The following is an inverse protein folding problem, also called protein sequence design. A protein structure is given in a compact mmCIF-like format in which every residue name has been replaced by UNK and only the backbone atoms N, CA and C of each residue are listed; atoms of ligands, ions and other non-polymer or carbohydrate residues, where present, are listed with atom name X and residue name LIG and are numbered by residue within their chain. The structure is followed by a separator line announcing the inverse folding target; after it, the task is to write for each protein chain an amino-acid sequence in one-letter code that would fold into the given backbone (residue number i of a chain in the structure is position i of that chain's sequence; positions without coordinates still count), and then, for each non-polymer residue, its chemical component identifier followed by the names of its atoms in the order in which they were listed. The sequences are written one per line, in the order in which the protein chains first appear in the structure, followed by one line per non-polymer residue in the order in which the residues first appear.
data_IF_002000900065
#
_entry.id   IF_002000900065
#
_cell.length_a   1.000
_cell.length_b   1.000
_cell.length_c   1.000
_cell.angle_alpha   90.00
_cell.angle_beta   90.00
_cell.angle_gamma   90.00
#
_symmetry.space_group_name_H-M   'P 1'
#
loop_
_entity.id
_entity.type
_entity.pdbx_description
1 polymer ?
#
# COMPACT_ATOMS: atom_id res chain seq x y z
N UNK A 1 72.73 -46.77 11.16
CA UNK A 1 71.63 -46.52 12.33
C UNK A 1 71.75 -45.16 12.44
N UNK A 2 70.69 -44.53 11.68
CA UNK A 2 70.51 -43.19 11.60
C UNK A 2 69.26 -42.78 12.30
N UNK A 3 69.23 -42.31 13.50
CA UNK A 3 68.06 -42.11 14.29
C UNK A 3 67.28 -40.49 14.11
N UNK A 4 66.31 -40.09 12.73
CA UNK A 4 65.59 -39.25 12.43
C UNK A 4 64.80 -38.59 14.24
N UNK A 5 64.62 -37.49 14.66
CA UNK A 5 63.40 -37.11 15.50
C UNK A 5 62.93 -35.98 14.71
N UNK A 6 61.30 -36.54 14.43
CA UNK A 6 60.56 -35.92 13.87
C UNK A 6 59.65 -34.96 15.36
N UNK A 7 60.11 -33.95 15.11
CA UNK A 7 59.17 -32.26 15.77
C UNK A 7 57.48 -32.32 14.61
N UNK A 8 56.80 -32.89 15.97
CA UNK A 8 55.44 -32.98 15.61
C UNK A 8 55.31 -31.60 16.29
N UNK A 9 54.26 -30.39 15.12
CA UNK A 9 53.75 -29.16 15.24
C UNK A 9 52.40 -29.67 15.68
N UNK A 10 52.14 -29.36 16.78
CA UNK A 10 50.28 -29.21 16.86
C UNK A 10 50.04 -27.90 16.49
N UNK A 11 49.23 -27.67 15.43
CA UNK A 11 49.02 -26.90 14.76
C UNK A 11 46.99 -26.80 15.27
N UNK A 12 47.07 -26.15 16.46
CA UNK A 12 45.57 -25.82 17.45
C UNK A 12 44.77 -24.98 16.21
N UNK A 13 43.78 -25.86 15.39
CA UNK A 13 43.02 -24.87 14.66
C UNK A 13 41.57 -24.76 15.68
N UNK A 14 41.93 -23.51 16.27
CA UNK A 14 40.56 -22.83 16.52
C UNK A 14 39.89 -22.38 15.69
N UNK A 15 38.24 -23.08 15.81
CA UNK A 15 37.05 -22.66 14.96
C UNK A 15 37.06 -20.99 15.64
N UNK A 16 36.94 -19.92 14.52
CA UNK A 16 37.01 -18.59 14.19
C UNK A 16 35.28 -18.84 13.78
N UNK A 17 34.54 -19.17 15.11
CA UNK A 17 33.10 -18.72 15.14
C UNK A 17 32.84 -17.52 15.28
N UNK A 18 33.62 -16.97 14.87
CA UNK A 18 33.01 -14.97 14.93
C UNK A 18 31.53 -14.94 15.03
N UNK A 19 30.99 -14.64 15.41
CA UNK A 19 29.31 -14.56 16.29
C UNK A 19 29.78 -12.92 16.09
N UNK A 20 29.68 -12.68 14.71
CA UNK A 20 29.48 -10.93 14.83
C UNK A 20 27.86 -10.56 15.54
N UNK A 21 28.66 -9.95 16.45
CA UNK A 21 27.26 -9.55 17.49
C UNK A 21 26.78 -8.58 16.72
N UNK A 22 25.56 -9.06 16.36
CA UNK A 22 24.69 -7.68 15.69
C UNK A 22 24.35 -6.50 16.58
N UNK A 23 24.82 -5.65 15.87
CA UNK A 23 24.87 -4.07 16.87
C UNK A 23 23.32 -3.94 17.10
N UNK A 24 23.19 -3.54 18.40
CA UNK A 24 21.88 -3.12 19.56
C UNK A 24 20.92 -2.40 18.32
N UNK A 25 19.60 -2.19 18.61
CA UNK A 25 18.78 -1.91 18.25
C UNK A 25 18.44 -0.62 17.66
N UNK A 26 19.55 -0.14 16.82
CA UNK A 26 18.70 1.17 16.02
C UNK A 26 18.14 0.95 14.88
N UNK A 27 17.11 1.56 14.75
CA UNK A 27 16.22 1.09 13.00
C UNK A 27 17.63 1.67 12.10
N UNK A 28 18.15 1.16 11.33
CA UNK A 28 19.27 1.68 10.86
C UNK A 28 19.14 2.87 9.71
N UNK A 29 17.93 2.62 9.28
CA UNK A 29 17.72 2.93 8.01
C UNK A 29 16.85 4.57 7.83
N UNK A 30 16.83 5.10 8.88
CA UNK A 30 16.26 6.84 8.76
C UNK A 30 17.02 7.44 8.60
N UNK A 31 18.58 7.52 8.78
CA UNK A 31 19.58 8.70 8.32
C UNK A 31 19.71 8.74 6.89
N UNK A 32 20.38 9.75 6.22
CA UNK A 32 20.83 9.74 4.69
C UNK A 32 19.45 10.05 4.14
N UNK A 33 19.67 10.27 2.52
CA UNK A 33 18.48 10.69 1.62
C UNK A 33 17.50 9.82 1.31
N UNK A 34 16.54 10.26 0.42
CA UNK A 34 15.34 9.38 0.24
C UNK A 34 15.95 7.94 -0.44
N UNK A 35 16.77 7.89 -0.64
CA UNK A 35 16.83 6.86 -1.58
C UNK A 35 18.51 5.63 -0.45
N UNK A 36 19.24 6.38 -0.31
CA UNK A 36 19.39 5.74 0.95
C UNK A 36 19.07 5.09 1.80
N UNK A 37 18.02 5.74 2.20
CA UNK A 37 16.49 5.24 3.21
C UNK A 37 16.06 3.91 2.89
N UNK A 38 15.77 4.34 1.53
CA UNK A 38 14.62 3.23 1.00
C UNK A 38 15.74 1.99 0.44
N UNK A 39 17.26 1.88 -0.02
CA UNK A 39 18.29 0.76 0.06
C UNK A 39 18.18 0.39 1.17
N UNK A 40 18.00 0.91 2.47
CA UNK A 40 18.39 0.48 4.08
C UNK A 40 16.66 -0.62 3.77
N UNK A 41 15.81 0.45 3.55
CA UNK A 41 14.31 -0.34 3.99
C UNK A 41 14.03 -1.36 2.95
N UNK A 42 14.38 -1.57 2.05
CA UNK A 42 14.12 -2.54 0.40
C UNK A 42 15.03 -3.83 1.09
N UNK A 43 15.65 -4.00 1.67
CA UNK A 43 16.31 -5.30 2.21
C UNK A 43 15.34 -6.60 2.06
N UNK A 44 15.91 -7.30 1.26
CA UNK A 44 15.39 -9.14 1.41
C UNK A 44 14.83 -9.40 2.62
N UNK A 45 13.41 -9.86 2.88
CA UNK A 45 12.89 -10.59 4.07
C UNK A 45 12.94 -11.90 3.90
N UNK A 46 13.65 -12.64 4.82
CA UNK A 46 13.49 -14.04 5.31
C UNK A 46 12.32 -14.18 6.51
N UNK A 47 12.40 -15.76 6.80
CA UNK A 47 11.34 -16.19 8.38
C UNK A 47 11.68 -14.80 9.34
N UNK A 48 11.05 -15.11 10.03
CA UNK A 48 11.03 -14.38 11.37
C UNK A 48 11.62 -12.84 11.44
N UNK A 49 11.77 -12.05 10.13
CA UNK A 49 12.45 -10.91 10.06
C UNK A 49 13.61 -11.09 9.45
N UNK A 50 14.42 -12.21 9.66
CA UNK A 50 15.91 -11.94 9.18
C UNK A 50 15.81 -11.25 7.66
N UNK A 51 16.34 -9.90 8.29
CA UNK A 51 16.88 -9.01 6.80
C UNK A 51 18.23 -9.28 6.38
N UNK A 52 18.17 -9.21 4.75
CA UNK A 52 19.54 -9.84 4.17
C UNK A 52 20.02 -8.68 3.95
N UNK A 53 21.24 -8.39 3.30
CA UNK A 53 22.17 -7.51 3.03
C UNK A 53 21.41 -5.55 3.07
N UNK A 54 21.86 -4.79 3.28
CA UNK A 54 21.47 -3.64 2.70
C UNK A 54 22.20 -3.60 0.89
N UNK A 55 20.96 -2.76 0.16
CA UNK A 55 21.18 -2.56 -0.42
C UNK A 55 22.01 -1.38 -1.01
N UNK A 56 23.56 -2.06 -2.03
CA UNK A 56 24.46 -0.81 -2.81
C UNK A 56 23.54 -0.43 -3.90
N UNK A 57 22.94 -0.69 -4.46
CA UNK A 57 21.87 0.03 -5.62
C UNK A 57 20.47 -0.83 -5.42
N UNK A 58 19.47 0.31 -5.62
CA UNK A 58 17.89 -0.33 -6.28
C UNK A 58 18.01 -0.42 -7.45
N UNK A 59 16.85 -1.65 -8.11
CA UNK A 59 16.97 -1.51 -9.47
C UNK A 59 16.30 -0.07 -9.93
N UNK A 60 16.15 0.22 -11.19
CA UNK A 60 15.97 1.13 -12.00
C UNK A 60 14.07 0.80 -12.37
N UNK A 61 13.30 1.87 -12.02
CA UNK A 61 13.52 3.25 -12.02
C UNK A 61 13.53 3.79 -10.50
N UNK A 62 13.65 2.96 -9.49
CA UNK A 62 13.79 3.63 -8.00
C UNK A 62 14.75 4.30 -7.53
N UNK A 63 16.12 3.72 -8.06
CA UNK A 63 17.19 4.23 -7.58
C UNK A 63 17.45 5.84 -8.04
N UNK A 64 16.71 5.80 -9.05
CA UNK A 64 16.81 7.40 -9.61
C UNK A 64 15.70 8.42 -9.72
N UNK A 65 14.33 7.68 -9.05
CA UNK A 65 13.19 8.54 -9.03
C UNK A 65 13.01 9.14 -7.13
N UNK A 66 13.40 8.44 -6.41
CA UNK A 66 13.09 8.51 -5.00
C UNK A 66 13.63 9.82 -4.18
N UNK A 67 12.62 10.24 -3.87
CA UNK A 67 12.18 11.79 -2.99
C UNK A 67 12.93 12.97 -4.15
N UNK A 68 12.68 12.63 -5.83
CA UNK A 68 12.63 13.81 -6.84
C UNK A 68 10.85 14.11 -6.58
N UNK A 69 10.49 15.19 -7.03
CA UNK A 69 9.44 15.59 -7.94
C UNK A 69 8.74 14.64 -8.71
N UNK A 70 7.87 14.34 -8.83
CA UNK A 70 7.13 13.12 -9.43
C UNK A 70 6.60 14.33 -11.02
N UNK A 71 7.14 13.84 -11.96
CA UNK A 71 6.45 14.20 -13.17
C UNK A 71 5.26 14.10 -13.70
N UNK A 72 4.51 13.66 -13.25
CA UNK A 72 3.24 12.97 -13.21
C UNK A 72 2.31 14.45 -12.28
N UNK A 73 1.01 14.47 -13.16
CA UNK A 73 0.02 15.53 -12.70
C UNK A 73 -1.22 15.04 -11.84
N UNK A 74 -2.02 15.19 -10.96
CA UNK A 74 -3.17 14.38 -10.55
C UNK A 74 -3.86 14.58 -11.88
N UNK A 75 -4.14 15.23 -12.39
CA UNK A 75 -4.89 15.22 -13.58
C UNK A 75 -4.90 14.13 -14.47
N UNK A 76 -3.25 13.62 -15.02
CA UNK A 76 -3.28 13.12 -16.16
C UNK A 76 -3.33 11.69 -15.05
N UNK A 77 -2.56 11.50 -14.23
CA UNK A 77 -2.98 10.18 -13.91
C UNK A 77 -4.48 10.23 -13.67
N UNK A 78 -5.73 10.59 -13.39
CA UNK A 78 -6.62 10.54 -13.21
C UNK A 78 -7.41 10.23 -14.78
N UNK A 79 -6.94 10.91 -15.74
CA UNK A 79 -7.49 10.88 -16.78
C UNK A 79 -6.75 9.12 -17.39
N UNK A 80 -5.49 8.79 -17.27
CA UNK A 80 -5.00 7.22 -17.38
C UNK A 80 -6.02 6.03 -16.38
N UNK A 81 -6.24 6.68 -15.34
CA UNK A 81 -7.15 5.74 -14.93
C UNK A 81 -8.97 5.55 -15.22
N UNK A 82 -9.15 6.82 -15.47
CA UNK A 82 -10.72 7.30 -16.46
C UNK A 82 -10.55 6.02 -17.37
N UNK A 83 -9.62 6.19 -18.38
CA UNK A 83 -9.05 4.99 -19.58
C UNK A 83 -9.18 3.29 -19.13
N UNK A 84 -8.74 3.47 -18.14
CA UNK A 84 -8.21 2.19 -17.78
C UNK A 84 -9.78 1.81 -17.13
N UNK A 85 -10.83 2.15 -16.90
CA UNK A 85 -12.10 2.27 -16.25
C UNK A 85 -11.24 1.53 -14.38
N UNK A 86 -10.62 2.39 -14.13
CA UNK A 86 -10.12 2.11 -12.11
C UNK A 86 -10.61 3.32 -11.41
N UNK A 87 -11.39 2.79 -10.57
CA UNK A 87 -11.61 3.86 -9.69
C UNK A 87 -10.87 4.02 -8.69
N UNK A 88 -10.64 5.75 -8.31
CA UNK A 88 -9.26 6.32 -7.70
C UNK A 88 -9.90 5.86 -5.98
N UNK A 89 -11.33 4.97 -5.61
CA UNK A 89 -11.25 4.69 -4.28
C UNK A 89 -10.94 3.13 -4.29
N UNK A 90 -10.30 2.80 -5.22
CA UNK A 90 -9.34 1.37 -5.04
C UNK A 90 -8.10 1.63 -4.91
N UNK A 91 -7.66 3.03 -5.40
CA UNK A 91 -5.94 3.01 -5.08
C UNK A 91 -5.58 4.24 -3.50
N UNK A 92 -6.44 3.99 -2.17
CA UNK A 92 -6.22 4.79 -1.47
C UNK A 92 -6.85 6.11 -1.87
N UNK A 93 -8.20 6.45 -2.68
CA UNK A 93 -9.00 7.56 -2.53
C UNK A 93 -8.42 8.52 -3.84
N UNK A 94 -9.11 9.80 -3.75
CA UNK A 94 -8.95 10.93 -4.67
C UNK A 94 -7.75 11.49 -4.55
N UNK A 95 -6.83 10.85 -6.10
CA UNK A 95 -5.82 11.48 -6.36
C UNK A 95 -5.36 12.78 -6.31
N UNK A 96 -6.05 13.76 -5.99
CA UNK A 96 -6.58 15.26 -5.55
C UNK A 96 -6.11 15.84 -4.07
N UNK A 97 -6.84 14.48 -3.47
CA UNK A 97 -6.56 14.31 -2.15
C UNK A 97 -5.39 14.47 -1.45
N UNK A 98 -5.07 15.77 -0.38
CA UNK A 98 -4.40 15.44 0.59
C UNK A 98 -3.65 13.91 0.86
N UNK A 99 -2.00 14.19 0.96
CA UNK A 99 -1.68 12.81 1.87
C UNK A 99 -1.50 12.79 3.15
N UNK A 100 -2.08 11.98 4.16
CA UNK A 100 -1.45 11.41 5.60
C UNK A 100 -0.65 12.17 6.38
N UNK A 101 -1.07 12.87 7.04
CA UNK A 101 0.17 14.14 8.04
C UNK A 101 0.04 13.24 9.87
N UNK A 102 1.53 13.32 10.42
CA UNK A 102 1.17 13.28 11.13
C UNK A 102 0.91 14.11 12.70
N UNK A 103 0.44 14.56 13.33
CA UNK A 103 0.24 15.80 14.69
C UNK A 103 0.70 16.78 14.46
N UNK A 104 2.07 16.53 14.02
CA UNK A 104 3.14 17.93 13.79
C UNK A 104 2.93 18.56 12.26
N UNK A 105 1.72 18.12 11.78
CA UNK A 105 1.17 18.35 9.83
C UNK A 105 2.74 17.85 9.19
N UNK A 106 3.52 17.02 9.41
CA UNK A 106 4.97 16.62 8.68
C UNK A 106 3.80 15.35 8.19
N UNK A 107 3.82 15.42 7.02
CA UNK A 107 3.09 14.82 5.77
C UNK A 107 3.65 13.81 5.29
N UNK A 108 2.74 12.62 5.22
CA UNK A 108 3.57 11.05 5.04
C UNK A 108 5.10 11.01 3.71
N UNK A 109 5.76 10.42 4.48
CA UNK A 109 7.24 10.46 3.71
C UNK A 109 7.65 8.61 3.30
N UNK A 110 6.54 7.47 3.79
CA UNK A 110 7.22 6.23 3.56
C UNK A 110 6.09 5.69 2.66
N UNK A 111 6.30 4.56 2.27
CA UNK A 111 5.18 3.98 1.24
C UNK A 111 5.36 2.64 1.90
N UNK A 112 5.02 1.90 2.81
CA UNK A 112 5.16 0.63 3.35
C UNK A 112 4.42 -0.93 2.50
N UNK A 113 5.43 -1.45 2.01
CA UNK A 113 5.05 -2.74 1.93
C UNK A 113 4.30 -4.12 2.80
N UNK A 114 4.10 -4.61 2.62
CA UNK A 114 3.71 -5.84 3.42
C UNK A 114 2.43 -6.76 3.04
N UNK A 115 2.52 -7.99 3.44
CA UNK A 115 1.63 -9.27 2.91
C UNK A 115 0.96 -9.16 4.21
N UNK A 116 -0.68 -10.17 3.94
CA UNK A 116 -1.56 -10.16 4.80
C UNK A 116 -1.64 -10.62 5.62
N UNK A 117 -0.56 -11.99 5.95
CA UNK A 117 -0.15 -13.73 6.20
C UNK A 117 -1.31 -14.35 6.27
N UNK A 118 -2.39 -14.34 5.11
CA UNK A 118 -3.57 -14.67 5.24
C UNK A 118 -4.04 -15.43 4.20
N UNK A 119 -4.45 -16.42 3.85
CA UNK A 119 -4.82 -17.63 5.06
C UNK A 119 -3.95 -18.16 5.79
N UNK A 120 -3.73 -18.56 7.18
CA UNK A 120 -2.78 -18.81 7.71
C UNK A 120 -2.94 -20.57 7.39
N UNK A 121 -2.04 -21.43 6.94
CA UNK A 121 -2.53 -23.24 6.40
C UNK A 121 -1.43 -23.64 7.70
N UNK A 122 -2.05 -25.38 7.15
CA UNK A 122 -0.97 -25.92 8.52
C UNK A 122 -0.32 -26.78 8.11
N UNK A 123 0.77 -26.83 9.20
CA UNK A 123 2.47 -27.33 8.76
C UNK A 123 1.76 -28.70 7.72
N UNK A 124 3.07 -28.43 6.65
CA UNK A 124 2.47 -29.82 5.92
C UNK A 124 2.01 -29.53 4.39
N UNK A 125 0.88 -28.73 4.75
CA UNK A 125 -0.46 -28.85 3.59
C UNK A 125 0.24 -27.83 2.64
N UNK A 126 -0.13 -27.65 1.57
CA UNK A 126 0.51 -27.68 0.35
C UNK A 126 -0.15 -25.91 -0.26
N UNK A 127 0.27 -25.11 -0.50
CA UNK A 127 -0.40 -23.68 -1.00
C UNK A 127 -1.51 -23.94 -1.77
N UNK A 128 -2.97 -23.06 -1.75
CA UNK A 128 -3.83 -23.44 -2.85
C UNK A 128 -3.33 -23.33 -3.93
N UNK A 129 -3.68 -24.70 -5.46
CA UNK A 129 -3.30 -24.43 -6.29
C UNK A 129 -4.28 -23.26 -6.73
N UNK A 130 -5.71 -22.82 -6.49
CA UNK A 130 -6.35 -21.71 -7.53
C UNK A 130 -6.29 -20.44 -6.98
N UNK A 131 -5.29 -20.39 -5.79
CA UNK A 131 -4.75 -19.31 -4.73
C UNK A 131 -4.86 -18.06 -5.92
N UNK A 132 -4.66 -18.07 -6.88
CA UNK A 132 -4.25 -17.29 -8.22
C UNK A 132 -5.93 -17.00 -8.77
N UNK A 133 -7.26 -17.26 -8.50
CA UNK A 133 -8.13 -17.54 -9.21
C UNK A 133 -9.23 -16.50 -8.49
N UNK A 134 -10.22 -16.33 -9.18
CA UNK A 134 -11.42 -15.36 -8.68
C UNK A 134 -12.14 -15.79 -7.90
N UNK A 135 -11.82 -17.09 -8.43
CA UNK A 135 -13.01 -18.14 -7.06
C UNK A 135 -12.60 -18.37 -5.83
N UNK A 136 -10.91 -18.15 -5.57
CA UNK A 136 -10.37 -17.96 -4.44
C UNK A 136 -10.93 -17.25 -3.36
N UNK A 137 -11.79 -17.87 -2.21
CA UNK A 137 -12.51 -16.97 -1.28
C UNK A 137 -11.80 -15.71 -0.35
N UNK A 138 -10.18 -16.00 -0.22
CA UNK A 138 -9.50 -14.85 -0.20
C UNK A 138 -9.18 -14.16 -0.67
N UNK A 139 -9.34 -14.17 -1.96
CA UNK A 139 -9.34 -12.82 -2.72
C UNK A 139 -10.90 -12.02 -2.76
N UNK A 140 -11.38 -11.94 -1.59
CA UNK A 140 -12.52 -11.33 -1.42
C UNK A 140 -12.11 -9.97 0.07
N UNK A 141 -12.10 -8.62 -0.13
CA UNK A 141 -11.74 -7.76 0.95
C UNK A 141 -12.40 -7.48 1.89
N UNK A 142 -13.40 -8.60 1.81
CA UNK A 142 -14.34 -8.58 3.07
C UNK A 142 -13.91 -8.89 4.48
N UNK A 143 -12.74 -10.31 4.07
CA UNK A 143 -12.07 -10.72 5.16
C UNK A 143 -11.73 -9.99 5.93
N UNK A 144 -10.82 -9.15 5.61
CA UNK A 144 -9.27 -7.97 5.95
C UNK A 144 -9.93 -6.77 6.38
N UNK A 145 -9.84 -7.11 7.70
CA UNK A 145 -10.09 -5.65 8.64
C UNK A 145 -9.04 -4.42 8.37
N UNK A 146 -8.92 -3.15 8.86
CA UNK A 146 -8.04 -2.02 8.52
C UNK A 146 -7.34 -2.07 9.10
N UNK A 147 -5.81 -3.23 8.49
CA UNK A 147 -4.49 -2.97 8.93
C UNK A 147 -3.73 -2.44 7.64
N UNK A 148 -3.65 -1.64 6.74
CA UNK A 148 -3.47 -1.06 5.85
C UNK A 148 -4.04 0.03 5.29
N UNK A 149 -3.72 0.76 4.30
CA UNK A 149 -4.80 1.99 3.81
C UNK A 149 -4.94 0.98 2.21
N UNK A 150 -4.61 0.45 1.76
CA UNK A 150 -5.10 -0.62 0.26
C UNK A 150 -4.27 -1.78 0.48
N UNK A 151 -5.53 -2.62 0.74
CA UNK A 151 -5.03 -4.31 0.49
C UNK A 151 -5.03 -4.45 -1.28
N UNK A 152 -4.14 -5.35 -1.83
CA UNK A 152 -4.58 -6.05 -2.97
C UNK A 152 -4.57 -7.70 -2.95
N UNK A 153 -5.49 -8.07 -3.99
CA UNK A 153 -5.59 -9.46 -4.24
C UNK A 153 -5.07 -10.05 -4.97
N UNK A 154 -5.11 -11.36 -4.66
CA UNK A 154 -4.51 -12.21 -6.38
C UNK A 154 -4.13 -11.68 -7.12
N UNK A 155 -5.36 -11.45 -8.05
CA UNK A 155 -5.55 -11.09 -9.45
C UNK A 155 -5.04 -9.43 -9.75
N UNK A 156 -4.84 -9.16 -8.66
CA UNK A 156 -4.46 -7.30 -9.07
C UNK A 156 -5.92 -6.67 -8.94
N UNK A 157 -6.70 -7.00 -8.39
CA UNK A 157 -7.68 -6.22 -7.75
C UNK A 157 -7.00 -5.17 -6.40
N UNK A 158 -7.84 -4.24 -5.91
CA UNK A 158 -7.46 -3.79 -4.77
C UNK A 158 -8.67 -2.79 -4.47
N UNK A 159 -8.49 -2.95 -3.03
CA UNK A 159 -9.39 -2.54 -2.00
C UNK A 159 -9.11 -0.84 -1.27
N UNK A 160 -9.83 0.22 -1.19
CA UNK A 160 -9.12 1.05 -0.51
C UNK A 160 -9.42 0.72 1.78
N UNK A 161 -8.81 0.49 2.57
CA UNK A 161 -9.46 0.28 3.63
C UNK A 161 -9.90 1.53 4.46
N UNK A 162 -8.68 2.37 4.47
CA UNK A 162 -8.74 4.07 4.77
C UNK A 162 -7.69 4.49 3.77
N UNK A 163 -8.46 5.34 3.43
CA UNK A 163 -7.78 6.54 2.70
C UNK A 163 -6.20 6.90 2.93
N UNK A 164 -5.57 7.68 1.89
CA UNK A 164 -3.64 7.81 2.29
C UNK A 164 -4.45 9.61 2.55
N UNK A 165 -5.11 9.95 3.15
CA UNK A 165 -5.25 11.50 3.65
C UNK A 165 -5.66 10.87 5.40
N UNK A 166 -5.79 9.50 5.69
CA UNK A 166 -6.24 9.26 7.13
C UNK A 166 -4.83 8.69 7.74
N UNK A 167 -4.43 9.56 8.74
CA UNK A 167 -3.15 8.91 9.43
C UNK A 167 -3.92 7.34 10.00
N UNK A 168 -3.03 6.24 9.95
CA UNK A 168 -3.04 5.06 10.38
C UNK A 168 -1.91 4.43 10.93
N UNK A 169 -2.13 4.19 12.02
CA UNK A 169 -0.88 3.65 12.85
C UNK A 169 -0.61 1.81 12.19
N UNK A 170 0.14 1.71 11.64
CA UNK A 170 0.16 0.33 11.02
C UNK A 170 1.26 -0.62 10.93
N UNK A 171 2.47 0.52 11.58
CA UNK A 171 4.15 -0.47 11.51
C UNK A 171 3.79 -0.57 13.23
N UNK A 172 4.98 -1.37 13.83
CA UNK A 172 4.88 -1.22 15.64
C UNK A 172 5.68 -0.47 15.60
N UNK A 173 6.72 0.55 14.59
CA UNK A 173 7.57 1.79 14.97
C UNK A 173 6.32 2.94 14.90
N UNK A 174 5.41 3.14 14.57
CA UNK A 174 4.00 3.70 14.68
C UNK A 174 3.69 3.49 15.56
N UNK A 175 3.26 2.54 16.12
CA UNK A 175 2.47 2.49 17.84
C UNK A 175 3.38 2.36 19.07
N UNK A 176 4.97 2.84 18.80
CA UNK A 176 5.83 2.85 20.10
C UNK A 176 5.60 4.41 19.79
N UNK A 177 5.06 5.21 19.45
CA UNK A 177 5.17 6.72 19.76
C UNK A 177 3.69 7.08 18.45
N UNK A 178 3.32 7.98 19.27
CA UNK A 178 1.78 8.50 18.85
C UNK A 178 2.63 9.66 17.33
N UNK A 179 3.43 10.46 17.52
CA UNK A 179 3.96 10.88 16.86
C UNK A 179 4.62 10.94 15.71
N UNK A 180 4.53 9.53 15.25
CA UNK A 180 4.98 9.06 13.85
C UNK A 180 3.19 8.66 12.99
N UNK A 181 2.70 8.53 13.75
CA UNK A 181 1.23 8.23 12.73
C UNK A 181 1.11 8.97 11.89
N UNK A 182 0.86 8.39 10.61
CA UNK A 182 0.25 9.38 9.93
C UNK A 182 1.74 9.59 8.78
N UNK A 183 3.30 9.16 9.17
CA UNK A 183 4.41 8.58 8.46
C UNK A 183 4.52 8.26 7.30
N UNK A 184 3.83 6.82 7.33
CA UNK A 184 3.77 5.99 6.68
C UNK A 184 2.59 5.30 6.20
N UNK A 185 2.37 5.17 4.65
CA UNK A 185 1.15 4.35 4.09
C UNK A 185 1.65 3.38 3.36
N UNK A 186 0.62 2.54 4.50
CA UNK A 186 0.91 1.05 4.37
C UNK A 186 -0.19 0.23 3.24
N UNK A 187 0.48 -0.59 2.59
CA UNK A 187 -0.50 -1.11 1.37
C UNK A 187 -0.12 -2.82 1.82
N UNK A 188 -0.98 -3.72 1.55
CA UNK A 188 -1.26 -4.60 2.00
C UNK A 188 -0.86 -6.15 0.81
N UNK A 189 -0.32 -6.48 0.53
CA UNK A 189 -0.72 -7.48 -1.09
C UNK A 189 -1.19 -9.21 -0.13
N UNK A 190 -1.68 -9.86 -0.66
CA UNK A 190 -2.66 -10.79 -0.30
C UNK A 190 -1.65 -12.08 -0.72
N UNK A 191 -1.35 -12.44 0.57
CA UNK A 191 -0.21 -14.22 0.28
C UNK A 191 -0.62 -14.72 1.39
N UNK A 192 -1.22 -16.20 1.35
CA UNK A 192 -1.23 -17.26 2.56
C UNK A 192 0.27 -17.21 3.13
N UNK A 193 0.37 -17.96 3.86
CA UNK A 193 1.25 -18.08 4.91
C UNK A 193 0.62 -19.71 5.50
N UNK A 194 1.87 -20.36 5.69
CA UNK A 194 1.93 -22.04 5.90
C UNK A 194 3.01 -22.12 7.05
N UNK A 195 2.39 -22.33 8.28
CA UNK A 195 3.09 -22.91 9.58
C UNK A 195 4.40 -23.90 9.54
N UNK A 196 5.07 -23.25 10.23
CA UNK A 196 6.64 -23.93 10.20
C UNK A 196 6.41 -24.91 11.71
N UNK A 197 7.56 -25.89 11.77
CA UNK A 197 7.96 -26.18 12.69
C UNK A 197 7.67 -25.67 14.34
N UNK A 198 7.68 -24.24 14.37
CA UNK A 198 7.30 -23.54 15.86
C UNK A 198 6.22 -22.98 15.73
N UNK A 199 5.14 -23.94 14.44
CA UNK A 199 3.65 -23.43 14.57
C UNK A 199 3.82 -22.18 14.26
N UNK A 200 4.68 -20.96 13.68
CA UNK A 200 4.40 -19.30 13.40
C UNK A 200 4.69 -19.52 11.51
N UNK A 201 3.62 -18.68 11.28
CA UNK A 201 3.28 -18.30 9.65
C UNK A 201 4.50 -17.95 8.84
N UNK A 202 5.44 -18.63 9.28
CA UNK A 202 6.75 -18.14 8.68
C UNK A 202 7.11 -18.69 7.51
N UNK A 203 6.11 -19.37 6.37
CA UNK A 203 6.67 -20.24 5.15
C UNK A 203 5.52 -19.05 4.04
N UNK A 204 6.22 -18.40 3.19
CA UNK A 204 5.42 -17.85 1.68
C UNK A 204 5.70 -18.92 0.86
N UNK A 205 4.11 -18.69 -0.46
CA UNK A 205 5.13 -19.80 -1.43
C UNK A 205 6.01 -19.19 -1.84
N UNK A 206 6.71 -20.07 -3.28
CA UNK A 206 7.69 -19.82 -3.31
C UNK A 206 7.32 -19.03 -4.68
N UNK A 207 6.44 -18.86 -5.43
CA UNK A 207 6.00 -17.98 -6.19
C UNK A 207 5.45 -16.97 -5.28
N UNK A 208 5.87 -16.07 -4.65
CA UNK A 208 5.18 -15.09 -3.78
C UNK A 208 4.29 -14.24 -4.67
N UNK A 209 4.23 -12.96 -4.96
CA UNK A 209 3.35 -12.28 -5.13
C UNK A 209 3.21 -12.62 -7.44
N UNK A 210 1.96 -12.04 -7.68
CA UNK A 210 1.52 -12.29 -9.21
C UNK A 210 2.15 -11.32 -9.95
N UNK A 211 1.48 -11.58 -11.21
CA UNK A 211 2.30 -10.06 -11.70
C UNK A 211 1.39 -8.62 -11.95
N UNK A 212 -0.17 -9.47 -11.07
CA UNK A 212 -1.11 -8.70 -11.27
C UNK A 212 -1.03 -7.54 -9.80
N UNK A 213 -0.58 -8.61 -8.90
CA UNK A 213 -0.25 -7.47 -7.58
C UNK A 213 0.90 -6.78 -7.75
N UNK A 214 1.91 -6.72 -8.42
CA UNK A 214 2.71 -5.82 -8.83
C UNK A 214 2.36 -4.67 -9.70
N UNK A 215 1.81 -4.96 -10.90
CA UNK A 215 0.79 -4.24 -11.09
C UNK A 215 0.30 -3.21 -10.74
N UNK A 216 -0.74 -3.74 -9.66
CA UNK A 216 -1.76 -2.68 -9.05
C UNK A 216 -0.94 -1.93 -8.15
N UNK A 217 0.48 -2.79 -7.65
CA UNK A 217 1.17 -1.96 -6.31
C UNK A 217 2.07 -1.06 -6.98
N UNK A 218 2.57 -0.88 -8.32
CA UNK A 218 3.21 -0.07 -9.08
C UNK A 218 2.24 1.06 -9.13
N UNK A 219 0.53 0.77 -9.59
CA UNK A 219 -0.28 2.09 -9.69
C UNK A 219 -0.31 2.80 -8.30
N UNK A 220 -0.90 1.95 -7.29
CA UNK A 220 -0.85 2.48 -5.98
C UNK A 220 0.13 3.57 -5.49
N UNK A 221 1.57 2.96 -5.93
CA UNK A 221 2.82 3.84 -5.17
C UNK A 221 2.84 5.00 -6.05
N UNK A 222 2.85 5.07 -7.31
CA UNK A 222 2.34 6.31 -8.11
C UNK A 222 1.31 7.19 -7.79
N UNK A 223 0.08 6.29 -7.50
CA UNK A 223 -0.80 7.51 -6.88
C UNK A 223 -0.67 8.18 -5.74
N UNK A 224 -0.18 7.36 -4.36
CA UNK A 224 0.72 7.96 -3.79
C UNK A 224 1.30 8.75 -3.55
N UNK A 225 2.76 8.47 -4.44
CA UNK A 225 3.47 9.58 -4.48
C UNK A 225 3.20 11.24 -5.57
N UNK A 226 2.30 11.08 -6.41
CA UNK A 226 1.45 11.91 -7.45
C UNK A 226 0.41 12.75 -6.14
N UNK A 227 -0.12 12.21 -5.20
CA UNK A 227 -0.99 12.97 -4.22
C UNK A 227 0.54 13.83 -3.37
N UNK A 228 1.45 13.50 -2.88
CA UNK A 228 2.53 13.55 -2.55
C UNK A 228 3.30 15.03 -2.99
N UNK A 229 3.33 14.69 -4.01
CA UNK A 229 4.09 15.15 -5.25
C UNK A 229 5.89 15.43 -5.15
N UNK A 230 6.05 14.14 -4.60
CA UNK A 230 7.27 14.05 -4.25
C UNK A 230 7.48 12.26 -4.62
N UNK A 231 8.69 11.28 -5.15
CA UNK A 231 8.03 10.07 -5.10
C UNK A 231 8.57 9.64 -3.41
N UNK A 232 7.60 8.90 -2.57
CA UNK A 232 7.88 8.36 -1.35
C UNK A 232 8.84 7.50 -1.14
N UNK A 233 9.61 7.08 -0.21
CA UNK A 233 10.53 6.18 0.20
C UNK A 233 9.73 4.63 0.57
N UNK A 234 9.74 3.97 -0.83
CA UNK A 234 9.36 2.84 -0.08
C UNK A 234 10.30 1.64 0.93
N UNK A 235 9.68 1.05 1.25
CA UNK A 235 9.71 0.32 2.62
C UNK A 235 9.14 -0.92 2.55
N UNK A 236 9.71 -1.77 3.46
CA UNK A 236 9.22 -3.53 3.67
C UNK A 236 8.97 -3.25 5.05
N UNK A 237 7.99 -3.70 5.43
CA UNK A 237 7.43 -3.78 7.10
C UNK A 237 8.52 -4.39 8.06
N UNK A 238 9.15 -5.61 7.65
CA UNK A 238 9.87 -6.15 8.45
C UNK A 238 11.46 -5.41 8.26
N UNK A 239 11.79 -4.07 7.52
CA UNK A 239 12.94 -3.36 7.65
C UNK A 239 11.94 -2.00 8.80
N UNK A 240 10.92 -1.72 8.57
CA UNK A 240 10.77 -0.18 9.46
C UNK A 240 10.76 -0.81 11.01
N UNK A 241 10.11 -2.19 10.94
CA UNK A 241 9.61 -2.68 12.57
C UNK A 241 10.97 -3.73 13.06
N UNK A 242 12.67 -3.28 12.31
CA UNK A 242 13.42 -4.45 12.52
C UNK A 242 13.78 -4.09 13.91
N UNK A 243 14.17 -4.75 15.36
CA UNK A 243 14.69 -4.61 16.52
C UNK A 243 13.22 -4.26 17.42
N UNK A 244 12.53 -4.42 16.58
CA UNK A 244 11.47 -4.03 18.07
C UNK A 244 10.63 -5.49 18.71
N UNK A 245 9.93 -5.07 19.53
CA UNK A 245 9.16 -6.78 20.35
C UNK A 245 7.96 -6.59 18.99
N UNK A 246 7.85 -7.88 18.59
CA UNK A 246 6.49 -7.89 17.50
C UNK A 246 6.78 -7.77 16.03
N UNK A 247 7.91 -7.73 15.85
CA UNK A 247 8.49 -7.42 14.53
C UNK A 247 8.08 -8.54 13.76
N UNK A 248 7.05 -8.07 12.74
CA UNK A 248 6.56 -8.96 11.17
C UNK A 248 7.71 -9.30 10.70
N UNK A 249 7.75 -10.23 10.06
CA UNK A 249 8.47 -10.66 8.71
C UNK A 249 7.87 -10.38 7.09
N UNK A 250 7.50 -9.79 7.04
CA UNK A 250 6.43 -9.15 5.57
C UNK A 250 7.12 -7.62 4.88
N UNK A 251 7.41 -8.16 3.76
CA UNK A 251 6.54 -9.29 2.76
C UNK A 251 7.79 -9.89 2.52
N UNK A 252 7.55 -11.41 2.66
CA UNK A 252 8.29 -12.19 2.32
C UNK A 252 8.37 -12.36 0.73
N UNK A 253 8.72 -13.09 -0.03
CA UNK A 253 9.74 -13.80 -1.20
C UNK A 253 9.11 -11.93 -2.09
N UNK A 254 8.99 -11.29 -1.47
CA UNK A 254 8.97 -10.34 -2.85
C UNK A 254 10.06 -9.85 -3.66
N UNK A 255 9.84 -9.81 -5.16
CA UNK A 255 10.81 -9.66 -5.90
C UNK A 255 10.83 -8.35 -6.45
N UNK A 256 11.67 -7.69 -6.04
CA UNK A 256 12.36 -6.18 -5.90
C UNK A 256 12.41 -5.38 -7.25
N UNK A 257 13.16 -6.36 -8.77
CA UNK A 257 13.54 -6.36 -10.19
C UNK A 257 12.20 -6.10 -10.63
N UNK A 258 11.33 -7.16 -10.16
CA UNK A 258 9.92 -7.60 -10.96
C UNK A 258 9.08 -6.05 -10.91
N UNK A 259 9.10 -5.82 -9.80
CA UNK A 259 8.26 -4.58 -9.22
C UNK A 259 8.59 -3.18 -9.78
N UNK A 260 10.33 -3.42 -9.69
CA UNK A 260 10.95 -1.85 -10.89
C UNK A 260 10.62 -1.89 -11.91
N UNK A 261 10.50 -2.91 -12.63
CA UNK A 261 10.05 -3.22 -14.31
C UNK A 261 8.70 -2.97 -14.52
N UNK A 262 7.92 -3.19 -13.64
CA UNK A 262 6.30 -2.64 -13.66
C UNK A 262 5.87 -2.00 -13.68
N UNK A 263 6.84 -1.17 -12.45
CA UNK A 263 6.68 0.24 -12.26
C UNK A 263 7.30 1.68 -13.75
N UNK A 264 8.52 0.94 -14.86
CA UNK A 264 9.19 1.44 -15.62
C UNK A 264 7.94 1.28 -16.82
N UNK A 265 7.35 0.57 -16.74
CA UNK A 265 6.20 -0.02 -18.00
C UNK A 265 5.14 0.96 -17.50
N UNK A 266 4.51 1.00 -16.79
CA UNK A 266 3.59 1.65 -15.85
C UNK A 266 3.66 3.37 -16.35
N UNK A 267 4.96 3.88 -15.69
CA UNK A 267 5.27 5.25 -16.16
C UNK A 267 5.86 5.80 -17.65
N UNK A 268 5.78 4.33 -18.38
CA UNK A 268 5.73 4.69 -19.84
C UNK A 268 4.99 4.71 -20.48
N UNK A 269 3.93 3.81 -20.14
CA UNK A 269 2.56 4.34 -20.70
C UNK A 269 1.44 5.40 -20.30
N UNK A 270 1.80 5.92 -18.79
CA UNK A 270 1.28 7.16 -18.12
C UNK A 270 2.16 8.03 -19.18
N UNK A 271 3.09 8.48 -19.33
CA UNK A 271 3.43 9.49 -20.15
C UNK A 271 3.41 9.65 -22.47
N UNK A 272 3.18 8.28 -22.51
CA UNK A 272 2.63 7.98 -23.72
C UNK A 272 1.35 8.68 -23.74
N UNK A 273 0.62 8.39 -23.15
CA UNK A 273 -1.19 9.14 -23.18
C UNK A 273 -0.89 10.62 -22.72
N UNK A 274 0.15 11.57 -21.89
CA UNK A 274 0.17 12.88 -21.71
C UNK A 274 0.51 13.26 -23.05
N UNK A 275 1.15 13.05 -23.97
CA UNK A 275 1.61 13.62 -25.41
C UNK A 275 0.32 13.22 -26.19
N UNK A 276 -0.50 12.22 -26.07
CA UNK A 276 -1.42 11.74 -27.26
C UNK A 276 -2.99 13.05 -27.16
N UNK A 277 -3.17 13.64 -25.99
CA UNK A 277 -3.91 14.94 -25.68
C UNK A 277 -3.81 15.82 -26.63
N UNK A 278 -3.79 16.16 -28.04
CA UNK A 278 -3.74 17.97 -28.24
C UNK A 278 -4.54 18.65 -27.75
N UNK A 279 -3.39 19.51 -26.95
CA UNK A 279 -3.57 20.45 -26.56
C UNK A 279 -4.54 21.70 -27.08
N UNK A 280 -6.02 21.97 -26.94
CA UNK A 280 -6.72 22.61 -27.90
C UNK A 280 -6.39 24.26 -27.58
N UNK A 281 -5.44 24.64 -28.27
CA UNK A 281 -5.22 26.14 -28.57
C UNK A 281 -5.73 26.77 -29.28
N UNK A 282 -6.91 26.48 -29.29
CA UNK A 282 -7.72 27.56 -30.23
C UNK A 282 -8.81 28.28 -29.11
N UNK A 283 -8.86 28.81 -28.65
CA UNK A 283 -9.79 30.23 -27.73
C UNK A 283 -9.07 31.38 -28.35
N UNK A 284 -8.91 31.62 -29.40
CA UNK A 284 -8.51 32.98 -29.60
C UNK A 284 -9.42 33.92 -29.04
N UNK A 285 -9.25 34.63 -28.45
CA UNK A 285 -10.34 35.91 -27.91
C UNK A 285 -10.94 37.15 -28.72
N UNK A 286 -11.81 37.50 -29.31
CA UNK A 286 -12.14 38.56 -30.24
C UNK A 286 -11.87 39.93 -29.10
N UNK A 287 -11.09 40.60 -29.10
CA UNK A 287 -11.11 42.27 -28.65
C UNK A 287 -12.66 42.61 -29.54
N UNK A 288 -12.70 42.85 -28.73
CA UNK A 288 -14.11 44.13 -28.87
C UNK A 288 -14.24 45.14 -27.84
N UNK A 289 -13.22 46.31 -28.87
CA UNK A 289 -13.43 47.37 -28.38
C UNK A 289 -14.58 48.44 -28.64
N UNK A 290 -14.75 49.44 -27.97
CA UNK A 290 -15.63 50.92 -27.74
C UNK A 290 -17.21 50.94 -27.79
N UNK A 291 -17.48 51.35 -26.47
CA UNK A 291 -18.58 52.34 -25.92
C UNK A 291 -20.00 52.39 -26.63
N UNK A 292 -20.83 52.61 -25.95
CA UNK A 292 -21.39 54.36 -25.80
C UNK A 292 -22.58 54.28 -24.46
N UNK A 293 -22.67 55.29 -23.98
CA UNK A 293 -23.72 55.92 -23.03
C UNK A 293 -25.08 54.79 -22.71
N UNK A 294 -25.06 55.75 -21.13
CA UNK A 294 -25.84 55.98 -20.44
C UNK A 294 -27.65 55.85 -21.17
N UNK A 295 -28.62 55.24 -20.27
CA UNK A 295 -29.86 56.12 -20.59
C UNK A 295 -30.69 55.46 -19.14
N UNK A 296 -30.55 56.08 -17.93
CA UNK A 296 -31.62 56.15 -16.79
C UNK A 296 -33.05 55.77 -17.11
N UNK A 297 -33.31 55.03 -16.43
CA UNK A 297 -35.16 55.17 -16.12
C UNK A 297 -35.80 54.52 -15.28
N UNK A 298 -37.17 55.35 -14.52
CA UNK A 298 -37.01 54.69 -12.99
C UNK A 298 -38.54 54.03 -13.29
N UNK A 299 -38.41 53.26 -12.38
CA UNK A 299 -40.16 53.21 -11.53
C UNK A 299 -41.14 51.82 -12.55
N UNK A 300 -41.26 51.02 -11.79
CA UNK A 300 -42.65 50.58 -11.48
C UNK A 300 -42.61 48.58 -10.85
N UNK A 301 -42.83 48.48 -9.33
CA UNK A 301 -43.25 47.53 -8.97
C UNK A 301 -44.99 48.13 -8.89
N UNK A 302 -46.07 47.55 -8.95
CA UNK A 302 -46.09 45.87 -8.09
C UNK A 302 -47.10 44.33 -8.42
N UNK A 303 -47.32 43.57 -8.62
CA UNK A 303 -48.15 43.00 -7.67
C UNK A 303 -48.31 41.73 -7.14
N UNK A 304 -48.45 41.39 -5.92
CA UNK A 304 -48.81 39.72 -5.55
C UNK A 304 -49.79 39.00 -6.65
N UNK A 305 -49.59 37.78 -6.36
CA UNK A 305 -50.62 36.73 -6.26
C UNK A 305 -50.15 35.39 -5.73
N UNK A 306 -51.31 35.46 -4.45
CA UNK A 306 -51.22 34.04 -3.85
C UNK A 306 -52.10 33.20 -4.56
N UNK A 307 -52.06 31.99 -4.57
CA UNK A 307 -53.13 31.39 -4.88
C UNK A 307 -52.61 29.76 -4.12
N UNK A 308 -53.50 29.26 -2.72
CA UNK A 308 -53.69 28.42 -2.21
C UNK A 308 -54.63 27.68 -2.66
N UNK A 309 -54.36 26.10 -2.47
CA UNK A 309 -55.65 25.79 -1.88
C UNK A 309 -55.40 23.73 -3.02
N UNK A 310 -55.70 22.90 -1.89
CA UNK A 310 -56.64 21.49 -1.86
C UNK A 310 -55.80 20.12 -2.70
N UNK A 311 -55.54 19.26 -2.48
CA UNK A 311 -55.88 18.39 -1.57
C UNK A 311 -56.84 16.87 -2.34
N UNK A 312 -56.26 15.93 -2.28
CA UNK A 312 -56.95 15.01 -2.65
C UNK A 312 -55.98 13.31 -3.12
N UNK A 313 -55.71 12.30 -2.85
CA UNK A 313 -56.22 11.03 -1.86
C UNK A 313 -56.68 10.05 -2.65
N UNK A 314 -55.81 8.99 -2.45
CA UNK A 314 -57.01 7.58 -2.95
C UNK A 314 -55.33 6.75 -2.72
N UNK A 315 -54.56 6.18 -1.56
CA UNK A 315 -55.10 4.70 -1.46
C UNK A 315 -55.12 3.90 -2.20
N UNK A 316 -54.27 2.99 -2.38
CA UNK A 316 -54.67 1.63 -2.71
C UNK A 316 -53.60 0.57 -2.19
N UNK A 317 -54.17 -0.12 -1.01
CA UNK A 317 -53.37 -1.38 -0.60
C UNK A 317 -53.11 -2.56 -1.35
N UNK A 318 -51.51 -3.36 -1.51
CA UNK A 318 -52.03 -4.77 -0.85
C UNK A 318 -50.66 -5.27 -0.37
N UNK A 319 -51.24 -6.35 0.28
CA UNK A 319 -50.84 -7.17 1.79
C UNK A 319 -49.77 -8.48 1.01
N UNK A 320 -48.87 -8.87 2.11
CA UNK A 320 -48.57 -10.41 2.35
C UNK A 320 -47.86 -11.25 1.68
N UNK A 321 -47.01 -11.29 1.96
CA UNK A 321 -46.46 -12.92 2.40
C UNK A 321 -45.06 -12.99 2.93
N UNK A 322 -44.70 -13.41 4.32
CA UNK A 322 -43.93 -14.05 4.68
C UNK A 322 -43.90 -15.09 4.55
N UNK A 323 -42.99 -16.42 4.59
CA UNK A 323 -41.98 -16.99 5.68
C UNK A 323 -41.22 -17.02 6.11
N UNK A 324 -40.75 -17.41 7.49
CA UNK A 324 -40.07 -17.53 7.92
C UNK A 324 -39.74 -18.82 7.82
N UNK A 325 -38.14 -19.36 8.24
CA UNK A 325 -37.41 -19.68 9.45
C UNK A 325 -36.10 -20.16 9.05
N UNK A 326 -35.26 -20.56 10.55
CA UNK A 326 -34.12 -20.83 10.58
C UNK A 326 -32.61 -20.05 10.53
N UNK A 327 -32.35 -19.56 11.62
CA UNK A 327 -31.97 -19.99 12.83
C UNK A 327 -30.42 -20.80 12.39
N UNK A 328 -29.37 -19.96 12.25
CA UNK A 328 -27.83 -20.27 12.52
C UNK A 328 -27.21 -19.46 12.93
N UNK A 329 -27.52 -19.42 14.67
CA UNK A 329 -26.51 -18.59 15.70
C UNK A 329 -25.52 -19.46 15.83
N UNK A 330 -24.01 -19.69 15.11
CA UNK A 330 -22.89 -20.16 15.28
C UNK A 330 -22.13 -18.55 16.39
N UNK A 331 -21.79 -18.73 17.45
CA UNK A 331 -21.58 -18.32 18.35
C UNK A 331 -19.82 -18.36 18.38
N UNK A 332 -19.12 -17.71 17.46
CA UNK A 332 -17.52 -17.43 17.89
C UNK A 332 -16.86 -17.24 19.08
N UNK A 333 -17.00 -17.91 20.37
CA UNK A 333 -16.43 -17.39 21.66
C UNK A 333 -15.06 -17.12 20.98
N UNK A 334 -14.67 -15.75 21.99
CA UNK A 334 -13.27 -15.79 21.94
C UNK A 334 -12.35 -16.12 22.78
N UNK A 335 -11.10 -17.34 22.58
CA UNK A 335 -10.16 -17.75 23.31
C UNK A 335 -9.41 -16.72 24.08
N UNK A 336 -9.70 -16.06 24.96
CA UNK A 336 -8.47 -15.38 26.03
C UNK A 336 -7.24 -15.97 25.95
N UNK A 337 -6.28 -15.94 25.34
CA UNK A 337 -5.10 -16.18 25.68
C UNK A 337 -4.49 -15.59 26.88
N UNK A 338 -4.39 -16.94 27.90
CA UNK A 338 -3.26 -16.46 29.07
C UNK A 338 -1.84 -16.68 28.65
N UNK A 339 -1.47 -15.49 29.09
CA UNK A 339 0.20 -14.92 28.97
C UNK A 339 0.52 -16.39 30.22
N UNK A 340 1.79 -16.81 29.94
CA UNK A 340 2.39 -17.57 30.62
C UNK A 340 4.09 -17.84 30.06
N UNK A 341 4.80 -16.98 31.04
CA UNK A 341 6.11 -17.35 31.00
C UNK A 341 7.01 -16.40 29.73
#
# INVERSE_FOLDING_TARGET
MKTYHHTVLLALFLPLWAFAQQPSPNVPCKSGTPTEQARCLLRPVGKYGLLGPTRITLPDPLENIIGKRVGLTARELRAYLAKHQIDEADLGGSVFAKISQNDRKIPARYFVIHDTGTPTLEKDSSFPADMNESGWSYNDFGFYPVLAHVIINRIGASATKATFDTPLATTQYEKEKEDRVGLFLSVSLIQPRMRDETGLDALAPEEGFTLAQYDRLALVYIAASVRKGYWLVPAFRASVDAGLSEAHDAPQRFDLSLWAERMTQLTNDLKINTKATPRNTNRARPRGTSSTKTQTNERKKPQTSKSTRTSSGNTTTNSKSKPSNAQNQNSMKPTARTNNR
#
